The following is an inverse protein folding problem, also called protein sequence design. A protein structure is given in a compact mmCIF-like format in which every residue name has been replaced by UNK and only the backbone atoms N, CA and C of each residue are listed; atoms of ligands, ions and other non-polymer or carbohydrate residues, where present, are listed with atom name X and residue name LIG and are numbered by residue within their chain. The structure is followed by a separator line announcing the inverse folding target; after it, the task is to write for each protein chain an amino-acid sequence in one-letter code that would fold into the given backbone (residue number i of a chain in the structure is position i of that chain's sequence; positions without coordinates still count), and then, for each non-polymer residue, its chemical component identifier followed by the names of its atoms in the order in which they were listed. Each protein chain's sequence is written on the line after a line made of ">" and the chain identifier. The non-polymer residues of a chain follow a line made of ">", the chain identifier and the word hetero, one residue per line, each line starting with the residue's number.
data_IF_865743578647
#
_entry.id   IF_865743578647
#
_cell.length_a   1.000
_cell.length_b   1.000
_cell.length_c   1.000
_cell.angle_alpha   90.00
_cell.angle_beta   90.00
_cell.angle_gamma   90.00
#
_symmetry.space_group_name_H-M   'P 1'
#
loop_
_entity.id
_entity.type
_entity.pdbx_description
1 polymer ?
#
# COMPACT_ATOMS: atom_id res chain seq x y z
N UNK A 1 5.54 9.05 11.74
CA UNK A 1 6.24 7.87 11.09
C UNK A 1 5.43 7.51 10.19
N UNK A 2 5.86 6.52 8.65
CA UNK A 2 4.68 6.18 8.05
C UNK A 2 3.98 4.39 8.00
N UNK A 3 3.19 4.25 7.97
CA UNK A 3 2.26 2.65 8.42
C UNK A 3 2.48 1.88 7.14
N UNK A 4 3.09 0.59 6.70
CA UNK A 4 2.98 -0.36 6.46
C UNK A 4 2.46 -1.24 6.99
N UNK A 5 3.00 -2.73 5.94
CA UNK A 5 3.02 -3.89 6.11
C UNK A 5 3.41 -4.37 5.45
N UNK A 6 4.26 -6.12 6.01
CA UNK A 6 5.56 -6.89 5.20
C UNK A 6 4.66 -7.63 3.84
N UNK A 7 3.59 -7.14 3.29
CA UNK A 7 3.46 -7.30 1.68
C UNK A 7 4.37 -5.91 1.12
N UNK A 8 3.77 -4.83 1.30
CA UNK A 8 4.30 -3.55 0.30
C UNK A 8 5.65 -3.66 0.79
N UNK A 9 6.41 -3.73 2.25
CA UNK A 9 7.81 -4.42 2.17
C UNK A 9 8.36 -5.31 1.43
N UNK A 10 8.41 -6.22 1.04
CA UNK A 10 8.28 -7.82 0.48
C UNK A 10 8.22 -6.93 -0.86
N UNK A 11 7.11 -6.55 -1.43
CA UNK A 11 7.22 -6.46 -3.04
C UNK A 11 8.11 -5.15 -3.44
N UNK A 12 8.18 -4.03 -2.59
CA UNK A 12 8.47 -2.84 -2.80
C UNK A 12 10.57 -3.46 -2.85
N UNK A 13 11.10 -4.23 -1.66
CA UNK A 13 12.23 -5.00 -2.20
C UNK A 13 12.39 -5.70 -3.41
N UNK A 14 11.55 -6.30 -3.85
CA UNK A 14 11.34 -6.97 -5.20
C UNK A 14 11.62 -5.95 -5.97
N UNK A 15 10.42 -4.51 -6.55
CA UNK A 15 10.30 -4.19 -7.28
C UNK A 15 12.02 -3.49 -7.27
N UNK A 16 12.54 -3.05 -6.44
CA UNK A 16 13.66 -2.16 -6.11
C UNK A 16 15.23 -3.12 -6.23
N UNK A 17 14.81 -4.45 -6.52
CA UNK A 17 15.72 -5.51 -6.64
C UNK A 17 17.10 -5.00 -7.67
N UNK A 18 17.04 -4.43 -8.49
CA UNK A 18 17.68 -3.95 -9.64
C UNK A 18 18.27 -2.86 -9.64
N UNK A 19 17.49 -2.19 -8.44
CA UNK A 19 18.11 -0.61 -8.24
C UNK A 19 19.14 -0.70 -7.36
N UNK A 20 20.23 0.03 -7.64
CA UNK A 20 21.56 0.00 -6.38
C UNK A 20 20.95 0.40 -4.89
N UNK A 21 21.57 -0.34 -4.03
CA UNK A 21 21.30 -0.96 -2.98
C UNK A 21 19.60 -0.44 -2.25
N UNK A 22 18.90 -0.72 -3.44
CA UNK A 22 17.03 -0.69 -3.55
C UNK A 22 16.57 -1.29 -2.36
N UNK A 23 16.68 -2.21 -2.38
CA UNK A 23 16.20 -3.36 -1.14
C UNK A 23 16.55 -3.02 0.25
N UNK A 24 18.41 -2.31 0.32
CA UNK A 24 18.63 -1.73 1.50
C UNK A 24 17.89 -0.53 2.32
N UNK A 25 17.84 0.15 1.21
CA UNK A 25 16.66 1.59 1.14
C UNK A 25 16.13 1.48 2.17
N UNK A 26 15.21 0.36 1.50
CA UNK A 26 13.72 0.33 2.08
C UNK A 26 14.31 -0.56 3.67
N UNK A 27 14.70 -0.95 4.02
CA UNK A 27 15.37 -2.09 5.18
C UNK A 27 15.64 -0.79 6.29
N UNK A 28 16.75 0.37 5.75
CA UNK A 28 16.97 1.34 6.51
C UNK A 28 16.35 1.65 7.08
N UNK A 29 15.14 2.32 6.22
CA UNK A 29 14.06 2.98 6.53
C UNK A 29 12.94 2.77 7.63
N UNK A 30 12.90 1.00 8.04
CA UNK A 30 12.08 0.21 8.78
C UNK A 30 13.00 0.66 10.23
N UNK A 31 14.29 0.58 9.93
CA UNK A 31 15.38 0.47 10.84
C UNK A 31 15.52 1.71 11.52
N UNK A 32 15.52 2.97 10.95
CA UNK A 32 15.46 4.59 11.62
C UNK A 32 14.15 5.00 12.16
N UNK A 33 12.72 3.89 11.76
CA UNK A 33 11.29 3.89 12.38
C UNK A 33 10.66 4.86 11.26
N UNK A 34 11.20 5.41 10.26
CA UNK A 34 10.26 6.20 9.32
C UNK A 34 9.36 5.21 8.94
N UNK A 35 9.39 4.23 8.62
CA UNK A 35 8.58 3.18 8.50
C UNK A 35 8.24 2.60 9.52
N UNK A 36 6.86 1.91 9.88
CA UNK A 36 6.53 0.94 10.73
C UNK A 36 5.68 0.31 10.24
N UNK A 37 5.96 -1.24 10.49
CA UNK A 37 4.93 -2.61 9.85
C UNK A 37 3.76 -2.48 11.24
N UNK A 38 2.61 -2.23 11.09
CA UNK A 38 1.70 -2.23 11.93
C UNK A 38 0.36 -2.53 11.13
N UNK A 39 0.41 -3.78 10.82
CA UNK A 39 -0.54 -4.40 10.25
C UNK A 39 -0.31 -6.37 10.27
N UNK A 40 -1.07 -6.84 10.66
CA UNK A 40 -0.92 -8.47 10.83
C UNK A 40 -2.22 -8.91 9.72
N UNK A 41 -1.45 -9.58 8.61
CA UNK A 41 -2.10 -10.60 7.75
C UNK A 41 -3.37 -11.19 8.31
N UNK A 42 -2.89 -11.98 9.54
CA UNK A 42 -3.71 -13.33 10.35
C UNK A 42 -5.34 -12.74 10.51
N UNK A 43 -4.85 -11.33 11.26
CA UNK A 43 -6.39 -10.18 11.83
C UNK A 43 -7.32 -10.10 11.09
N UNK A 44 -6.86 -9.78 9.81
CA UNK A 44 -7.77 -9.20 8.71
C UNK A 44 -7.94 -10.15 6.95
N UNK A 45 -7.39 -11.77 7.32
CA UNK A 45 -7.81 -12.18 6.13
C UNK A 45 -8.68 -12.29 4.84
N UNK A 46 -10.30 -12.31 6.11
CA UNK A 46 -11.11 -12.23 5.18
C UNK A 46 -11.58 -11.13 4.44
N UNK A 47 -11.33 -9.77 5.14
CA UNK A 47 -11.24 -8.45 4.40
C UNK A 47 -10.66 -8.35 3.87
N UNK A 48 -9.23 -9.15 3.61
CA UNK A 48 -8.22 -8.72 2.28
C UNK A 48 -8.93 -9.90 1.32
N UNK A 49 -8.77 -10.79 1.36
CA UNK A 49 -9.80 -12.03 0.55
C UNK A 49 -11.07 -11.61 -0.24
N UNK A 50 -11.75 -10.94 0.31
CA UNK A 50 -12.85 -9.88 0.17
C UNK A 50 -12.58 -8.44 -0.85
N UNK A 51 -11.43 -7.96 -0.41
CA UNK A 51 -11.28 -6.90 -1.54
C UNK A 51 -10.46 -7.00 -2.64
N UNK A 52 -9.88 -8.42 -2.27
CA UNK A 52 -8.76 -8.87 -3.56
C UNK A 52 -9.81 -9.98 -4.67
N UNK A 53 -10.95 -10.21 -4.04
CA UNK A 53 -11.91 -10.27 -5.20
C UNK A 53 -12.98 -10.30 -6.09
N UNK A 54 -13.61 -8.83 -4.65
CA UNK A 54 -14.01 -7.35 -5.30
C UNK A 54 -12.99 -6.97 -6.98
N UNK A 55 -12.22 -6.82 -6.36
CA UNK A 55 -11.18 -6.51 -7.54
C UNK A 55 -10.31 -6.87 -8.79
N UNK A 56 -10.86 -8.18 -8.35
CA UNK A 56 -10.47 -8.95 -9.18
C UNK A 56 -10.07 -8.64 -10.92
N UNK A 57 -11.32 -7.65 -11.42
CA UNK A 57 -10.94 -7.08 -12.61
C UNK A 57 -10.01 -6.22 -13.23
N UNK A 58 -9.26 -5.54 -11.54
CA UNK A 58 -8.28 -4.88 -11.14
C UNK A 58 -6.78 -5.72 -11.08
N UNK A 59 -5.84 -5.08 -10.73
CA UNK A 59 -4.72 -6.49 -10.83
C UNK A 59 -4.40 -6.23 -9.34
N UNK A 60 -5.45 -5.78 -8.39
CA UNK A 60 -5.32 -5.58 -7.28
C UNK A 60 -4.47 -6.35 -6.14
N UNK A 61 -2.84 -6.19 -5.83
CA UNK A 61 -2.13 -7.15 -5.07
C UNK A 61 -2.36 -7.14 -4.02
N UNK A 62 -1.77 -8.10 -3.08
CA UNK A 62 -2.01 -8.27 -1.69
C UNK A 62 -1.16 -7.39 -0.33
N UNK A 63 -0.36 -6.44 -1.26
CA UNK A 63 0.23 -5.30 -0.68
C UNK A 63 -1.35 -4.41 -0.90
N UNK A 64 -2.08 -4.25 -2.15
CA UNK A 64 -2.32 -3.07 -2.37
C UNK A 64 -4.12 -3.39 -1.25
N UNK A 65 -4.58 -4.83 -1.43
CA UNK A 65 -5.62 -5.07 -0.49
C UNK A 65 -4.93 -5.06 1.52
N UNK A 66 -3.97 -4.81 1.57
CA UNK A 66 -3.68 -4.36 3.17
C UNK A 66 -3.41 -2.95 3.42
N UNK A 67 -3.21 -2.27 2.07
CA UNK A 67 -3.43 -0.78 2.60
C UNK A 67 -4.42 -0.78 2.73
N UNK A 68 -5.61 -0.64 1.65
CA UNK A 68 -6.85 -0.86 1.49
C UNK A 68 -7.30 -0.96 3.04
N UNK A 69 -7.33 -2.52 3.29
CA UNK A 69 -7.66 -2.55 5.06
C UNK A 69 -6.91 -1.70 6.22
N UNK A 70 -5.58 -1.26 6.26
CA UNK A 70 -4.99 -0.26 6.81
C UNK A 70 -6.26 1.06 6.56
N UNK A 71 -6.24 1.35 5.68
CA UNK A 71 -6.45 2.44 5.44
C UNK A 71 -8.61 2.64 6.29
N UNK A 72 -8.76 1.17 6.50
CA UNK A 72 -10.12 1.67 6.80
C UNK A 72 -10.19 1.20 8.13
N UNK A 73 -8.75 0.98 8.80
CA UNK A 73 -8.43 0.91 10.21
C UNK A 73 -7.90 2.23 10.66
N UNK A 74 -7.77 3.41 9.55
CA UNK A 74 -7.36 4.83 9.86
C UNK A 74 -7.89 5.70 9.17
N UNK A 75 -9.28 5.90 9.53
CA UNK A 75 -10.15 6.86 9.04
C UNK A 75 -9.68 8.08 8.15
N UNK A 76 -9.17 8.79 9.11
CA UNK A 76 -8.26 10.13 8.42
C UNK A 76 -6.89 9.89 8.03
N UNK A 77 -6.45 8.69 7.52
CA UNK A 77 -5.52 8.23 6.93
C UNK A 77 -5.38 8.52 5.57
N UNK A 78 -3.94 8.89 4.37
CA UNK A 78 -3.87 9.08 3.19
C UNK A 78 -2.89 7.94 3.00
N UNK A 79 -3.11 7.75 1.91
CA UNK A 79 -2.30 6.54 1.75
C UNK A 79 -1.17 7.04 0.14
N UNK A 80 -0.02 7.44 0.90
CA UNK A 80 1.32 7.77 -0.46
C UNK A 80 1.43 6.77 -1.03
N UNK A 81 1.44 6.74 -2.71
CA UNK A 81 1.64 6.01 -3.58
C UNK A 81 1.94 6.11 -4.73
N UNK A 82 2.78 5.63 -5.65
CA UNK A 82 2.84 6.16 -6.71
C UNK A 82 1.50 5.08 -7.72
N UNK A 83 0.66 4.45 -7.43
CA UNK A 83 -0.24 3.47 -8.39
C UNK A 83 -1.63 4.51 -7.95
N UNK A 84 -1.82 4.77 -9.55
CA UNK A 84 -2.96 5.23 -9.60
C UNK A 84 -4.60 4.29 -9.36
N UNK A 85 -4.15 2.77 -9.32
CA UNK A 85 -5.32 2.03 -9.21
C UNK A 85 -6.01 2.46 -7.72
N UNK A 86 -5.18 2.94 -7.01
CA UNK A 86 -5.73 3.67 -5.53
C UNK A 86 -6.81 4.59 -5.49
N UNK A 87 -7.04 5.40 -7.06
CA UNK A 87 -7.86 6.25 -7.16
C UNK A 87 -9.57 5.53 -7.50
N UNK A 88 -9.19 3.81 -7.69
CA UNK A 88 -10.56 3.16 -8.00
C UNK A 88 -11.33 2.29 -6.34
N UNK A 89 -9.86 2.38 -5.84
CA UNK A 89 -10.19 1.49 -4.49
C UNK A 89 -10.70 2.55 -3.48
N UNK A 90 -11.78 1.83 -2.31
CA UNK A 90 -12.52 2.38 -1.40
C UNK A 90 -12.34 1.32 -0.14
N UNK A 91 -12.33 2.64 0.59
CA UNK A 91 -12.74 2.01 1.89
C UNK A 91 -14.01 1.61 2.85
N UNK A 92 -14.29 0.63 2.90
CA UNK A 92 -15.62 0.26 3.68
C UNK A 92 -16.48 0.04 2.28
N UNK A 93 -16.07 0.05 0.83
CA UNK A 93 -16.41 -0.38 -0.25
C UNK A 93 -17.14 0.99 -1.04
N UNK A 94 -17.05 2.44 -0.36
CA UNK A 94 -17.63 3.45 -0.99
C UNK A 94 -17.11 4.32 -0.61
N UNK A 95 -16.13 4.62 0.14
CA UNK A 95 -15.40 5.93 1.06
C UNK A 95 -14.13 5.97 -0.60
N UNK A 96 -14.07 7.08 -1.37
CA UNK A 96 -12.58 6.99 -1.47
C UNK A 96 -11.66 7.38 -1.03
N UNK A 97 -10.56 6.75 -1.27
CA UNK A 97 -9.35 6.72 -0.52
C UNK A 97 -8.28 7.69 -0.43
N UNK A 98 -8.26 9.09 0.39
CA UNK A 98 -7.53 9.77 -0.10
C UNK A 98 -5.91 9.44 -0.01
N UNK A 99 -5.32 9.77 -1.48
CA UNK A 99 -3.89 9.90 -1.65
C UNK A 99 -3.44 10.99 -1.97
N UNK A 100 -2.35 10.38 -1.40
CA UNK A 100 -1.27 11.45 -1.59
C UNK A 100 0.44 10.55 -2.74
N UNK A 101 -0.06 11.51 -4.11
CA UNK A 101 0.59 10.65 -5.27
C UNK A 101 1.17 12.27 -5.92
N UNK A 102 2.23 12.01 -6.84
CA UNK A 102 3.08 13.13 -7.84
C UNK A 102 1.62 13.72 -8.63
N UNK A 103 1.67 15.03 -8.76
CA UNK A 103 1.20 15.24 -9.84
C UNK A 103 1.17 14.59 -11.18
N UNK A 104 0.18 14.62 -11.95
CA UNK A 104 1.16 14.17 -13.56
C UNK A 104 1.58 15.20 -14.13
N UNK A 105 2.76 14.68 -14.36
CA UNK A 105 3.65 16.12 -15.20
C UNK A 105 2.94 16.18 -16.65
N UNK A 106 2.08 17.31 -16.51
CA UNK A 106 1.71 17.77 -18.38
C UNK A 106 3.13 17.65 -19.19
N UNK A 107 2.94 16.72 -20.05
CA UNK A 107 4.11 16.38 -20.85
C UNK A 107 4.68 17.93 -21.43
N UNK A 108 5.96 17.88 -21.02
CA UNK A 108 6.67 18.44 -22.32
C UNK A 108 7.33 17.71 -23.66
#
# INVERSE_FOLDING_TARGET
>A
PLLTCEAVVSETCFLLRHARDGSRAVLDLLSRGALRIAFRLEDHVDLVARLMGRYASVPMSLADACLVSMAEQHPDSRVLTLDRDFRLYRKHGRHAIPAIMPEERSGA
#
